data_IF_211190182822
#
_entry.id   IF_211190182822
#
_cell.length_a   1.000
_cell.length_b   1.000
_cell.length_c   1.000
_cell.angle_alpha   90.00
_cell.angle_beta   90.00
_cell.angle_gamma   90.00
#
_symmetry.space_group_name_H-M   'P 1'
#
loop_
_entity.id
_entity.type
_entity.pdbx_description
1 polymer ?
#
# COMPACT_ATOMS: atom_id res chain seq x y z
N UNK A 1 -13.56 -23.28 1.93
CA UNK A 1 -14.25 -21.77 2.19
C UNK A 1 -13.26 -20.91 0.97
N UNK A 2 -13.91 -20.53 0.14
CA UNK A 2 -13.43 -19.40 -0.71
C UNK A 2 -12.99 -18.09 0.07
N UNK A 3 -13.45 -17.80 1.12
CA UNK A 3 -13.86 -16.59 1.74
C UNK A 3 -12.45 -16.47 2.05
N UNK A 4 -11.48 -17.41 3.13
CA UNK A 4 -10.27 -17.32 3.76
C UNK A 4 -9.74 -17.66 2.85
N UNK A 5 -9.35 -17.59 1.38
CA UNK A 5 -8.86 -18.41 0.11
C UNK A 5 -8.38 -16.82 0.02
N UNK A 6 -9.45 -15.96 -0.27
CA UNK A 6 -9.23 -14.47 -0.55
C UNK A 6 -8.66 -13.75 0.52
N UNK A 7 -8.13 -13.81 1.52
CA UNK A 7 -7.49 -13.45 2.40
C UNK A 7 -6.44 -13.49 2.63
N UNK A 8 -5.99 -14.60 2.26
CA UNK A 8 -4.50 -14.80 2.26
C UNK A 8 -3.49 -13.94 1.36
N UNK A 9 -2.70 -13.38 2.44
CA UNK A 9 -1.44 -12.78 1.82
C UNK A 9 -0.94 -13.36 0.87
N UNK A 10 -0.80 -12.95 -0.23
CA UNK A 10 0.28 -13.69 -1.53
C UNK A 10 1.31 -13.31 -1.45
N UNK A 11 1.88 -11.87 -1.82
CA UNK A 11 3.00 -11.15 -1.87
C UNK A 11 3.14 -10.11 -0.94
N UNK A 12 4.09 -9.82 -0.53
CA UNK A 12 4.70 -8.09 -0.35
C UNK A 12 5.77 -7.59 -0.47
N UNK A 13 5.84 -6.53 -0.91
CA UNK A 13 6.62 -5.84 -0.99
C UNK A 13 6.90 -4.65 -0.74
N UNK A 14 7.97 -4.37 0.28
CA UNK A 14 7.92 -2.86 1.08
C UNK A 14 8.92 -2.00 0.46
N UNK A 15 9.28 -0.42 0.38
CA UNK A 15 10.56 -0.10 0.53
C UNK A 15 10.36 1.16 1.75
N UNK A 16 11.21 1.63 1.89
CA UNK A 16 11.34 2.78 2.96
C UNK A 16 9.77 2.98 3.34
N UNK A 17 9.12 3.53 3.92
CA UNK A 17 7.75 3.69 4.27
C UNK A 17 6.82 2.97 3.55
N UNK A 18 6.56 2.49 2.41
CA UNK A 18 5.43 2.19 2.03
C UNK A 18 5.78 0.22 2.12
N UNK A 19 4.58 -0.30 2.47
CA UNK A 19 4.54 -1.36 2.05
C UNK A 19 3.01 -1.61 0.87
N UNK A 20 3.16 -2.67 0.39
CA UNK A 20 2.25 -3.19 -0.80
C UNK A 20 1.56 -4.66 -0.26
N UNK A 21 1.17 -4.68 -0.03
CA UNK A 21 0.08 -6.70 0.57
C UNK A 21 -0.67 -6.78 -0.72
N UNK A 22 -0.60 -7.84 -1.12
CA UNK A 22 -0.87 -7.89 -2.32
C UNK A 22 -2.37 -9.77 -2.02
N UNK A 23 -3.23 -9.86 -1.48
CA UNK A 23 -3.94 -10.84 -1.26
C UNK A 23 -4.09 -11.36 -2.90
N UNK A 24 -5.00 -12.65 -2.88
CA UNK A 24 -5.45 -13.12 -4.28
C UNK A 24 -6.20 -12.33 -5.37
N UNK A 25 -7.20 -11.61 -4.80
CA UNK A 25 -7.86 -10.45 -5.88
C UNK A 25 -7.66 -8.87 -5.57
N UNK A 26 -7.01 -8.77 -4.57
CA UNK A 26 -7.20 -7.07 -4.13
C UNK A 26 -5.61 -7.10 -3.89
N UNK A 27 -5.22 -5.95 -3.71
CA UNK A 27 -3.96 -5.14 -3.38
C UNK A 27 -4.06 -4.26 -2.15
N UNK A 28 -3.78 -3.91 -1.08
CA UNK A 28 -3.46 -2.69 -0.10
C UNK A 28 -2.41 -2.30 -0.06
N UNK A 29 -2.43 -1.44 -0.09
CA UNK A 29 -0.89 -0.18 0.27
C UNK A 29 -1.15 0.32 1.63
N UNK A 30 -0.08 0.59 2.31
CA UNK A 30 0.36 0.98 3.45
C UNK A 30 1.26 1.91 3.40
N UNK A 31 1.26 2.74 4.40
CA UNK A 31 2.42 4.24 4.26
C UNK A 31 2.77 4.20 6.10
N UNK A 32 3.71 4.06 6.46
CA UNK A 32 4.28 4.56 7.64
C UNK A 32 4.62 6.12 8.01
N UNK A 33 3.72 7.15 8.51
CA UNK A 33 4.41 7.91 9.41
C UNK A 33 4.76 7.82 10.97
N UNK A 34 5.05 8.74 10.99
CA UNK A 34 6.39 9.21 12.44
C UNK A 34 5.16 9.28 13.68
N UNK A 35 3.98 9.97 12.76
CA UNK A 35 3.15 10.61 13.86
C UNK A 35 1.76 9.41 14.33
N UNK A 36 2.07 8.94 13.30
CA UNK A 36 0.21 7.82 13.01
C UNK A 36 0.63 6.37 13.12
N UNK A 37 1.96 5.58 12.91
CA UNK A 37 2.63 4.79 12.79
C UNK A 37 1.85 4.00 11.36
N UNK A 38 1.60 2.81 10.85
CA UNK A 38 1.12 2.40 9.41
C UNK A 38 -0.11 2.57 9.80
N UNK A 39 -0.89 3.15 8.11
CA UNK A 39 -2.35 3.56 7.98
C UNK A 39 -2.25 2.62 6.55
N UNK A 40 -3.66 2.21 5.74
CA UNK A 40 -3.91 2.39 5.11
C UNK A 40 -4.19 3.57 4.21
N UNK A 41 -3.23 3.15 3.06
CA UNK A 41 -3.18 4.71 1.88
C UNK A 41 -3.93 4.53 0.59
N UNK A 42 -4.15 3.30 0.40
CA UNK A 42 -4.68 2.89 -0.62
C UNK A 42 -5.53 1.33 -0.56
N UNK A 43 -5.97 0.97 -1.42
CA UNK A 43 -7.09 -0.47 -1.53
C UNK A 43 -7.60 -0.02 -3.54
N UNK A 44 -6.79 -1.31 -3.72
CA UNK A 44 -7.53 -1.73 -5.20
C UNK A 44 -8.86 -2.31 -5.24
N UNK A 45 -9.85 -2.06 -6.15
CA UNK A 45 -11.25 -3.09 -6.15
C UNK A 45 -10.72 -4.37 -6.83
N UNK A 46 -11.58 -5.00 -6.14
CA UNK A 46 -11.29 -6.22 -5.95
C UNK A 46 -11.73 -6.64 -7.60
N UNK A 47 -10.80 -8.19 -8.17
CA UNK A 47 -10.64 -8.42 -9.70
C UNK A 47 -10.68 -10.02 -9.92
N UNK A 48 -11.43 -10.08 -10.48
CA UNK A 48 -11.20 -11.81 -11.18
C UNK A 48 -10.02 -12.11 -11.11
N UNK A 49 -8.87 -11.92 -11.96
CA UNK A 49 -7.76 -12.51 -12.00
C UNK A 49 -7.31 -12.44 -10.63
N UNK A 50 -6.05 -13.31 -10.24
CA UNK A 50 -5.52 -13.69 -9.39
C UNK A 50 -3.97 -12.63 -9.57
N UNK A 51 -4.08 -11.90 -8.43
CA UNK A 51 -2.69 -11.27 -8.00
C UNK A 51 -1.28 -12.18 -8.19
N UNK A 52 -0.92 -11.86 -9.65
CA UNK A 52 0.51 -12.58 -9.53
C UNK A 52 2.02 -12.39 -8.89
N UNK A 53 1.69 -10.96 -9.45
CA UNK A 53 3.10 -9.62 -9.24
C UNK A 53 2.51 -8.55 -9.09
N UNK A 54 3.41 -7.92 -7.98
CA UNK A 54 3.45 -6.60 -7.71
C UNK A 54 4.85 -5.56 -7.99
N UNK A 55 4.38 -4.90 -8.67
CA UNK A 55 5.63 -3.48 -8.00
C UNK A 55 5.11 -2.17 -7.30
N UNK A 56 6.42 -2.21 -6.49
CA UNK A 56 5.65 -0.65 -5.85
C UNK A 56 6.77 0.09 -6.00
N UNK A 57 6.43 1.64 -7.01
CA UNK A 57 7.07 2.38 -6.82
C UNK A 57 7.04 3.53 -6.20
N UNK A 58 7.96 3.93 -5.22
CA UNK A 58 7.33 5.05 -3.93
C UNK A 58 8.21 6.45 -4.62
N UNK A 59 8.11 7.48 -4.98
CA UNK A 59 8.83 8.94 -5.03
C UNK A 59 8.91 9.01 -3.45
N UNK A 60 10.27 8.82 -2.69
CA UNK A 60 10.92 9.98 -1.82
C UNK A 60 11.27 11.24 -2.13
N UNK A 61 9.67 11.61 -2.11
CA UNK A 61 9.79 13.00 -2.23
C UNK A 61 9.61 13.74 -1.06
N UNK A 62 11.23 13.69 -0.76
CA UNK A 62 11.61 14.60 0.49
C UNK A 62 10.04 15.73 0.81
N UNK A 63 9.70 15.66 1.57
CA UNK A 63 8.85 16.67 2.60
C UNK A 63 8.23 17.71 1.30
N UNK A 64 6.96 17.34 0.51
CA UNK A 64 6.06 18.62 0.69
C UNK A 64 6.08 19.61 1.65
N UNK A 65 6.82 20.04 1.95
CA UNK A 65 7.10 20.92 3.13
C UNK A 65 5.60 21.66 2.84
N UNK A 66 4.43 21.41 3.40
CA UNK A 66 3.37 22.75 3.52
C UNK A 66 4.01 23.38 4.40
N UNK A 67 5.42 24.51 3.86
CA UNK A 67 5.27 25.46 4.38
C UNK A 67 4.43 26.46 3.66
N UNK A 68 3.08 26.47 4.09
CA UNK A 68 2.62 28.04 4.37
C UNK A 68 2.99 28.71 5.26
N UNK A 69 3.89 29.75 4.51
CA UNK A 69 4.06 31.08 5.45
C UNK A 69 4.19 32.09 4.34
N UNK A 70 2.84 32.80 4.47
CA UNK A 70 2.69 34.12 3.94
C UNK A 70 4.05 35.41 4.78
N UNK A 71 4.88 35.78 3.48
CA UNK A 71 5.38 37.17 3.50
C UNK A 71 5.27 38.00 2.76
#
# INVERSE_FOLDING_TARGET
NTWQENMKVQIIKAHHNWVAVAYTHFVTGYRLTDSCGWYVVFQSPVQDSVIERIALNAKTGGSATSSGNNT
#
